data_IF_569654719979
#
_entry.id   IF_569654719979
#
_cell.length_a   1.000
_cell.length_b   1.000
_cell.length_c   1.000
_cell.angle_alpha   90.00
_cell.angle_beta   90.00
_cell.angle_gamma   90.00
#
_symmetry.space_group_name_H-M   'P 1'
#
loop_
_entity.id
_entity.type
_entity.pdbx_description
1 polymer ?
#
# COMPACT_ATOMS: atom_id res chain seq x y z
N UNK A 1 -13.95 20.22 21.49
CA UNK A 1 -14.09 19.07 20.09
C UNK A 1 -14.85 18.15 20.21
N UNK A 2 -15.97 17.94 19.02
CA UNK A 2 -17.06 16.90 19.28
C UNK A 2 -16.48 15.44 18.98
N UNK A 3 -15.48 14.88 18.04
CA UNK A 3 -15.25 13.84 18.27
C UNK A 3 -13.87 13.58 18.95
N UNK A 4 -13.38 14.10 19.40
CA UNK A 4 -12.32 13.59 20.18
C UNK A 4 -12.01 12.61 21.00
N UNK A 5 -11.61 11.61 21.28
CA UNK A 5 -11.53 10.16 21.12
C UNK A 5 -12.67 9.29 20.24
N UNK A 6 -13.07 9.57 19.42
CA UNK A 6 -13.91 8.93 18.55
C UNK A 6 -12.78 7.23 18.18
N UNK A 7 -13.21 6.26 18.30
CA UNK A 7 -12.72 5.17 18.13
C UNK A 7 -13.56 4.11 17.44
N UNK A 8 -12.78 2.70 17.09
CA UNK A 8 -13.75 1.70 16.35
C UNK A 8 -13.70 0.71 17.52
N UNK A 9 -14.62 -0.21 17.77
CA UNK A 9 -14.76 -1.27 18.63
C UNK A 9 -12.85 -2.29 18.61
N UNK A 10 -12.69 -2.16 17.50
CA UNK A 10 -11.31 -2.73 17.73
C UNK A 10 -9.73 -2.20 17.64
N UNK A 11 -10.40 -1.17 18.09
CA UNK A 11 -8.99 -0.43 18.46
C UNK A 11 -9.55 -0.04 20.16
N UNK A 12 -10.67 -0.02 20.58
CA UNK A 12 -10.47 -0.12 22.25
C UNK A 12 -10.38 -1.07 22.96
N UNK A 13 -8.82 -0.83 23.67
CA UNK A 13 -7.97 -1.62 24.32
C UNK A 13 -9.20 -2.24 25.45
N UNK A 14 -8.60 -3.14 25.79
CA UNK A 14 -9.53 -4.32 26.60
C UNK A 14 -9.50 -3.34 28.18
N UNK A 15 -7.95 -2.66 28.39
CA UNK A 15 -7.78 -1.88 29.34
C UNK A 15 -7.76 -0.24 29.47
N UNK A 16 -8.70 0.01 28.57
CA UNK A 16 -8.86 1.21 28.92
C UNK A 16 -10.27 1.94 28.98
N UNK A 17 -10.20 1.48 30.28
CA UNK A 17 -11.80 1.87 31.33
C UNK A 17 -12.32 3.33 31.60
N UNK A 18 -11.41 4.55 31.14
CA UNK A 18 -11.75 5.78 30.76
C UNK A 18 -12.56 5.63 29.47
N UNK A 19 -12.03 5.26 28.82
CA UNK A 19 -12.38 5.36 27.17
C UNK A 19 -13.50 4.76 26.85
N UNK A 20 -13.95 3.13 27.20
CA UNK A 20 -14.86 2.58 26.87
C UNK A 20 -16.68 3.49 28.16
N UNK A 21 -16.10 4.19 29.13
CA UNK A 21 -17.15 5.10 29.82
C UNK A 21 -17.22 6.15 28.88
N UNK A 22 -16.15 6.51 28.55
CA UNK A 22 -16.84 7.73 27.47
C UNK A 22 -17.93 7.28 26.21
N UNK A 23 -17.14 5.87 25.64
CA UNK A 23 -17.95 5.61 24.82
C UNK A 23 -19.56 5.53 24.89
N UNK A 24 -19.58 4.74 26.07
CA UNK A 24 -21.42 4.19 26.89
C UNK A 24 -21.40 5.71 26.92
N UNK A 25 -21.15 6.92 27.83
CA UNK A 25 -21.43 7.98 27.26
C UNK A 25 -21.70 8.97 26.31
N UNK A 26 -21.14 8.48 25.11
CA UNK A 26 -21.22 9.29 24.06
C UNK A 26 -21.08 8.26 22.69
N UNK A 27 -22.36 7.44 22.96
CA UNK A 27 -22.50 6.53 21.39
C UNK A 27 -21.75 6.82 20.03
N UNK A 28 -22.35 7.97 19.78
CA UNK A 28 -21.37 8.92 18.30
C UNK A 28 -20.13 8.91 18.34
N UNK A 29 -19.33 8.75 19.57
CA UNK A 29 -17.51 8.30 19.10
C UNK A 29 -17.35 6.88 18.40
N UNK A 30 -18.28 6.03 18.87
CA UNK A 30 -17.90 4.31 18.30
C UNK A 30 -17.72 4.63 16.62
N UNK A 31 -16.96 3.79 15.65
CA UNK A 31 -16.71 4.32 14.40
C UNK A 31 -17.22 2.84 14.29
N UNK A 32 -18.42 3.09 13.57
CA UNK A 32 -18.57 1.20 12.82
C UNK A 32 -17.68 0.94 12.20
N UNK A 33 -17.68 -0.61 12.23
CA UNK A 33 -16.30 -1.30 11.87
C UNK A 33 -17.68 -2.42 10.88
N UNK A 34 -17.17 -2.60 9.23
CA UNK A 34 -17.77 -3.48 8.44
C UNK A 34 -16.66 -4.67 8.60
N UNK A 35 -17.05 -5.68 8.77
CA UNK A 35 -16.62 -7.09 8.47
C UNK A 35 -16.74 -7.72 7.00
N UNK A 36 -16.49 -8.98 6.50
CA UNK A 36 -17.02 -9.63 5.35
C UNK A 36 -18.40 -9.63 5.65
N UNK A 37 -18.64 -10.71 7.20
CA UNK A 37 -20.35 -10.74 7.59
C UNK A 37 -21.34 -10.19 6.96
N UNK A 38 -20.78 -8.64 7.68
CA UNK A 38 -21.85 -7.35 7.27
C UNK A 38 -22.18 -7.06 6.50
N UNK A 39 -21.85 -7.97 5.11
CA UNK A 39 -21.92 -6.87 3.76
C UNK A 39 -22.00 -8.00 3.15
N UNK A 40 -21.97 -9.45 3.33
CA UNK A 40 -22.64 -10.92 2.98
C UNK A 40 -21.74 -10.89 1.46
N UNK A 41 -20.36 -10.65 1.56
CA UNK A 41 -19.22 -10.82 0.80
C UNK A 41 -18.83 -12.04 0.22
N UNK A 42 -18.85 -12.51 -0.60
CA UNK A 42 -17.77 -13.76 -1.27
C UNK A 42 -17.04 -14.06 -1.14
N UNK A 43 -16.43 -14.92 -0.48
CA UNK A 43 -15.00 -15.19 0.50
C UNK A 43 -14.40 -15.54 -0.30
N UNK A 44 -14.24 -16.10 -1.82
CA UNK A 44 -14.26 -16.67 -2.71
C UNK A 44 -13.06 -15.39 -3.16
N UNK A 45 -13.97 -14.24 -3.77
CA UNK A 45 -13.87 -13.21 -4.56
C UNK A 45 -13.03 -12.13 -3.71
N UNK A 46 -12.60 -12.43 -2.04
CA UNK A 46 -12.01 -11.30 -1.46
C UNK A 46 -10.41 -11.59 -1.42
N UNK A 47 -9.74 -10.83 -1.00
CA UNK A 47 -8.32 -10.89 -0.61
C UNK A 47 -7.72 -11.96 -1.42
N UNK A 48 -6.48 -12.71 -1.12
CA UNK A 48 -5.65 -13.21 -1.68
C UNK A 48 -6.23 -13.98 -2.59
N UNK A 49 -7.46 -14.94 -1.90
CA UNK A 49 -7.85 -15.70 -3.15
C UNK A 49 -8.76 -15.37 -3.94
N UNK A 50 -9.35 -14.67 -3.92
CA UNK A 50 -10.18 -13.71 -5.14
C UNK A 50 -9.70 -12.60 -5.69
N UNK A 51 -8.12 -12.61 -5.89
CA UNK A 51 -7.15 -11.86 -6.74
C UNK A 51 -6.52 -12.41 -8.04
N UNK A 52 -7.12 -12.59 -9.01
CA UNK A 52 -6.68 -12.73 -10.30
C UNK A 52 -4.63 -12.80 -10.41
N UNK A 53 -4.69 -11.80 -9.68
CA UNK A 53 -3.09 -11.57 -10.18
C UNK A 53 -2.37 -11.85 -8.49
N UNK A 54 -1.38 -12.64 -8.83
CA UNK A 54 -0.15 -12.19 -7.59
C UNK A 54 1.24 -11.68 -7.99
N UNK A 55 1.53 -11.18 -6.77
CA UNK A 55 2.98 -10.56 -7.25
C UNK A 55 4.36 -11.23 -6.51
N UNK A 56 4.87 -11.50 -7.54
CA UNK A 56 5.66 -12.50 -7.94
C UNK A 56 7.25 -11.86 -6.97
N UNK A 57 7.46 -11.22 -6.99
CA UNK A 57 8.50 -10.10 -6.48
C UNK A 57 8.20 -8.77 -6.57
N UNK A 58 8.84 -8.63 -5.51
CA UNK A 58 9.20 -7.15 -5.21
C UNK A 58 10.75 -6.13 -5.65
N UNK A 59 10.49 -5.37 -6.46
CA UNK A 59 12.07 -4.56 -6.56
C UNK A 59 11.67 -3.46 -6.08
N UNK A 60 12.67 -2.77 -5.17
CA UNK A 60 12.63 -1.24 -4.52
C UNK A 60 13.78 -0.98 -5.53
N UNK A 61 13.65 0.38 -6.23
CA UNK A 61 14.54 0.69 -7.40
C UNK A 61 14.20 2.40 -6.25
N UNK A 62 15.96 2.39 -6.45
CA UNK A 62 16.16 3.60 -5.90
C UNK A 62 16.37 4.49 -7.40
N UNK A 63 15.95 5.29 -7.20
CA UNK A 63 16.37 6.72 -8.48
C UNK A 63 17.60 7.04 -7.98
N UNK A 64 18.95 6.57 -8.03
CA UNK A 64 19.78 7.40 -8.56
C UNK A 64 19.72 8.55 -9.38
N UNK A 65 20.31 9.93 -9.56
CA UNK A 65 19.58 11.20 -9.44
C UNK A 65 20.29 10.78 -11.60
N UNK A 66 19.85 11.80 -12.21
CA UNK A 66 19.25 12.13 -13.82
C UNK A 66 20.94 12.34 -13.88
N UNK A 67 21.34 11.67 -14.47
CA UNK A 67 22.87 11.81 -15.48
C UNK A 67 22.81 11.65 -16.94
N UNK A 68 22.75 12.97 -17.48
CA UNK A 68 22.32 13.31 -18.39
C UNK A 68 23.82 12.63 -19.14
N UNK A 69 23.91 11.57 -20.18
CA UNK A 69 24.96 11.20 -20.71
C UNK A 69 25.02 12.17 -22.21
N UNK A 70 26.18 12.01 -22.62
CA UNK A 70 26.47 12.72 -23.84
C UNK A 70 27.03 12.03 -24.25
N UNK A 71 26.63 11.20 -25.85
CA UNK A 71 27.06 10.16 -26.82
C UNK A 71 27.62 11.30 -27.50
N UNK A 72 29.09 10.08 -28.39
CA UNK A 72 29.39 10.65 -29.53
C UNK A 72 28.74 9.84 -31.06
N UNK A 73 28.74 9.51 -32.13
CA UNK A 73 28.60 8.87 -32.95
C UNK A 73 29.22 7.42 -32.95
N UNK A 74 29.98 7.72 -32.09
CA UNK A 74 31.13 5.89 -32.31
C UNK A 74 30.60 4.74 -31.65
N UNK A 75 30.85 3.74 -33.04
CA UNK A 75 29.89 2.48 -32.82
C UNK A 75 30.22 1.78 -31.01
N UNK A 76 31.36 2.29 -30.47
CA UNK A 76 31.44 2.20 -28.75
C UNK A 76 30.57 2.67 -27.94
N UNK A 77 30.39 4.06 -28.45
CA UNK A 77 28.92 4.32 -27.55
C UNK A 77 27.74 3.80 -27.99
N UNK A 78 27.59 4.00 -28.84
CA UNK A 78 25.76 3.21 -29.28
C UNK A 78 26.16 2.05 -28.72
N UNK A 79 27.17 1.03 -29.02
CA UNK A 79 26.63 -0.79 -28.21
C UNK A 79 27.01 -0.18 -26.40
N UNK A 80 27.28 0.75 -25.63
CA UNK A 80 27.60 0.52 -24.48
C UNK A 80 25.76 1.41 -23.92
N UNK A 81 25.53 2.21 -24.61
CA UNK A 81 24.15 2.63 -24.78
C UNK A 81 23.29 1.53 -24.34
N UNK A 82 23.13 0.85 -25.75
CA UNK A 82 21.81 -0.32 -25.71
C UNK A 82 22.57 -1.29 -24.61
N UNK A 83 23.73 -1.87 -24.04
CA UNK A 83 23.56 -2.61 -22.89
C UNK A 83 22.78 -2.25 -21.92
N UNK A 84 22.81 -1.04 -21.75
CA UNK A 84 22.95 0.00 -20.57
C UNK A 84 21.03 -0.32 -20.33
N UNK A 85 20.34 0.03 -21.42
CA UNK A 85 19.26 0.62 -21.83
C UNK A 85 18.31 -1.06 -21.85
N UNK A 86 19.15 -2.07 -21.92
CA UNK A 86 18.91 -3.28 -21.60
C UNK A 86 19.06 -3.86 -20.23
N UNK A 87 20.26 -3.26 -19.48
CA UNK A 87 20.05 -3.68 -17.85
C UNK A 87 19.56 -2.93 -17.20
N UNK A 88 18.86 -1.70 -17.29
CA UNK A 88 17.65 -1.23 -17.40
C UNK A 88 16.64 -1.74 -17.06
N UNK A 89 16.62 -2.53 -18.15
CA UNK A 89 14.91 -3.25 -18.61
C UNK A 89 14.15 -2.25 -19.45
N UNK A 90 14.78 -0.86 -19.86
CA UNK A 90 14.08 0.21 -20.80
C UNK A 90 13.13 -0.33 -22.18
N UNK A 91 14.56 -1.02 -22.88
CA UNK A 91 14.49 -2.21 -24.02
C UNK A 91 14.31 -3.53 -23.85
N UNK A 92 13.38 -4.48 -24.17
CA UNK A 92 13.85 -5.71 -23.64
C UNK A 92 11.94 -6.33 -22.97
#
# INVERSE_FOLDING_TARGET
MQYKYARTNSEIRKNDEFIRALHSKRPYLTIPEWGVEDIDADVTKIGLSGSPTKVKSVESIVLTANEAKVLSDSDLDIENMIKELIDHHIIG
#
